data_IF_766900590857
#
_entry.id   IF_766900590857
#
_cell.length_a   1.000
_cell.length_b   1.000
_cell.length_c   1.000
_cell.angle_alpha   90.00
_cell.angle_beta   90.00
_cell.angle_gamma   90.00
#
_symmetry.space_group_name_H-M   'P 1'
#
loop_
_entity.id
_entity.type
_entity.pdbx_description
1 polymer ?
#
# COMPACT_ATOMS: atom_id res chain seq x y z
N UNK A 1 10.01 75.26 -5.50
CA UNK A 1 10.39 76.25 -6.68
C UNK A 1 9.58 75.59 -7.91
N UNK A 2 8.07 76.44 -8.42
CA UNK A 2 7.52 76.00 -10.01
C UNK A 2 7.03 74.50 -10.37
N UNK A 3 6.09 75.02 -11.23
CA UNK A 3 5.16 75.21 -11.55
C UNK A 3 4.54 74.49 -12.07
N UNK A 4 2.62 74.62 -12.28
CA UNK A 4 1.67 74.31 -13.28
C UNK A 4 2.12 73.94 -14.52
N UNK A 5 1.53 72.79 -15.58
CA UNK A 5 0.49 72.84 -17.02
C UNK A 5 -0.19 71.84 -16.99
N UNK A 6 -1.24 71.91 -17.28
CA UNK A 6 -2.50 71.10 -17.54
C UNK A 6 -2.39 71.48 -19.17
N UNK A 7 -2.27 70.28 -19.89
CA UNK A 7 -3.36 70.92 -20.99
C UNK A 7 -3.60 68.95 -21.38
N UNK A 8 -5.03 69.22 -21.94
CA UNK A 8 -6.03 67.85 -22.37
C UNK A 8 -5.68 68.24 -23.88
N UNK A 9 -5.27 66.96 -24.47
CA UNK A 9 -5.91 66.61 -25.88
C UNK A 9 -6.23 65.31 -26.32
N UNK A 10 -7.42 65.04 -26.06
CA UNK A 10 -8.33 64.05 -26.89
C UNK A 10 -7.77 63.96 -28.28
N UNK A 11 -7.36 62.91 -28.83
CA UNK A 11 -7.56 62.71 -30.43
C UNK A 11 -7.61 61.31 -30.30
N UNK A 12 -9.14 60.74 -31.08
CA UNK A 12 -9.41 59.28 -31.13
C UNK A 12 -8.68 58.36 -32.00
N UNK A 13 -8.19 57.52 -32.25
CA UNK A 13 -8.46 55.88 -33.13
C UNK A 13 -8.41 55.11 -32.84
N UNK A 14 -9.49 54.01 -32.59
CA UNK A 14 -9.73 52.92 -33.81
C UNK A 14 -8.91 51.99 -33.88
N UNK A 15 -9.55 50.84 -32.89
CA UNK A 15 -9.77 49.07 -33.33
C UNK A 15 -8.31 48.56 -33.65
N UNK A 16 -7.88 48.28 -33.69
CA UNK A 16 -6.94 46.61 -33.86
C UNK A 16 -7.11 45.46 -32.60
N UNK A 17 -8.30 44.96 -32.95
CA UNK A 17 -8.50 43.52 -32.11
C UNK A 17 -8.11 42.54 -32.69
N UNK A 18 -6.56 42.72 -32.27
CA UNK A 18 -5.51 41.24 -32.63
C UNK A 18 -6.30 40.26 -32.03
N UNK A 19 -6.96 39.55 -33.12
CA UNK A 19 -8.09 38.36 -33.49
C UNK A 19 -6.91 37.37 -33.40
N UNK A 20 -6.22 37.17 -32.63
CA UNK A 20 -5.14 35.58 -32.34
C UNK A 20 -5.87 34.95 -32.83
N UNK A 21 -5.95 33.79 -34.16
CA UNK A 21 -6.61 32.73 -34.91
C UNK A 21 -6.76 31.68 -33.58
N UNK A 22 -7.68 31.11 -33.16
CA UNK A 22 -8.06 30.36 -32.07
C UNK A 22 -7.68 29.22 -32.61
N UNK A 23 -6.47 28.56 -32.47
CA UNK A 23 -6.29 27.04 -33.08
C UNK A 23 -7.33 25.99 -32.62
N UNK A 24 -8.15 25.96 -33.66
CA UNK A 24 -9.51 24.59 -32.96
C UNK A 24 -8.33 23.71 -33.25
N UNK A 25 -8.08 23.08 -32.20
CA UNK A 25 -7.29 21.93 -31.94
C UNK A 25 -8.19 20.81 -32.49
N UNK A 26 -7.81 20.05 -33.75
CA UNK A 26 -8.46 18.88 -34.53
C UNK A 26 -8.62 17.86 -33.47
N UNK A 27 -9.81 17.61 -32.78
CA UNK A 27 -9.73 16.53 -32.03
C UNK A 27 -9.66 15.28 -32.57
N UNK A 28 -8.62 14.84 -32.53
CA UNK A 28 -8.20 13.08 -33.66
C UNK A 28 -9.27 12.23 -33.53
N UNK A 29 -10.25 12.05 -34.34
CA UNK A 29 -10.99 10.83 -34.03
C UNK A 29 -10.20 8.78 -34.14
N UNK A 30 -8.68 9.21 -33.81
CA UNK A 30 -7.75 8.01 -33.87
C UNK A 30 -7.09 8.36 -32.21
N UNK A 31 -7.48 9.84 -31.43
CA UNK A 31 -6.37 9.54 -30.09
C UNK A 31 -6.91 8.50 -29.52
N UNK A 32 -6.20 7.21 -28.97
CA UNK A 32 -6.77 6.16 -28.04
C UNK A 32 -7.25 6.82 -26.63
N UNK A 33 -8.17 6.67 -26.02
CA UNK A 33 -8.53 7.16 -25.08
C UNK A 33 -7.91 6.79 -23.20
N UNK A 34 -7.37 7.37 -23.37
CA UNK A 34 -6.22 7.08 -22.39
C UNK A 34 -7.07 7.20 -20.85
N UNK A 35 -8.07 5.85 -20.95
CA UNK A 35 -8.56 5.38 -19.62
C UNK A 35 -7.62 5.82 -18.33
N UNK A 36 -8.07 6.66 -17.68
CA UNK A 36 -7.61 7.11 -16.26
C UNK A 36 -6.83 5.78 -15.75
N UNK A 37 -6.02 4.92 -15.75
CA UNK A 37 -5.58 3.79 -15.15
C UNK A 37 -4.93 3.87 -13.82
N UNK A 38 -5.99 4.32 -12.77
CA UNK A 38 -5.23 4.39 -11.39
C UNK A 38 -4.35 3.07 -10.65
N UNK A 39 -3.43 3.70 -10.49
CA UNK A 39 -2.21 2.64 -9.93
C UNK A 39 -2.90 1.75 -8.94
N UNK A 40 -2.87 0.22 -9.64
CA UNK A 40 -3.46 -0.54 -8.22
C UNK A 40 -2.44 -1.85 -7.56
N UNK A 41 -2.20 -1.74 -6.46
CA UNK A 41 -1.40 -2.31 -5.84
C UNK A 41 -2.34 -3.74 -5.35
N UNK A 42 -2.10 -4.70 -5.79
CA UNK A 42 -2.44 -6.60 -5.67
C UNK A 42 -1.45 -7.21 -4.59
N UNK A 43 -2.05 -7.66 -3.15
CA UNK A 43 -1.34 -8.40 -2.63
C UNK A 43 -1.79 -9.64 -2.73
N UNK A 44 -0.71 -10.66 -2.44
CA UNK A 44 -0.92 -12.34 -2.37
C UNK A 44 -0.32 -12.19 -1.53
N UNK A 45 -0.87 -13.06 -0.11
CA UNK A 45 -0.52 -13.43 1.48
C UNK A 45 -0.39 -14.93 1.37
N UNK A 46 0.66 -15.80 1.54
CA UNK A 46 1.06 -17.28 1.73
C UNK A 46 1.06 -17.15 3.11
N UNK A 47 0.83 -18.17 3.83
CA UNK A 47 0.86 -18.58 5.52
C UNK A 47 1.38 -19.77 5.17
N UNK A 48 2.73 -20.25 5.88
CA UNK A 48 3.64 -21.20 5.86
C UNK A 48 4.58 -21.56 7.21
N UNK A 49 4.11 -23.21 7.66
CA UNK A 49 4.85 -23.13 8.85
C UNK A 49 6.11 -23.52 8.91
N UNK A 50 6.88 -22.49 9.80
CA UNK A 50 8.10 -22.67 9.69
C UNK A 50 8.59 -23.85 10.95
N UNK A 51 9.36 -24.81 10.16
CA UNK A 51 10.04 -26.11 10.56
C UNK A 51 11.19 -25.60 11.76
N UNK A 52 11.88 -24.63 12.07
CA UNK A 52 13.04 -23.92 12.44
C UNK A 52 12.14 -23.39 13.54
N UNK A 53 11.45 -23.14 13.73
CA UNK A 53 10.67 -22.17 14.73
C UNK A 53 9.59 -22.09 15.20
N UNK A 54 8.59 -23.58 14.57
CA UNK A 54 7.50 -24.27 14.86
C UNK A 54 6.39 -23.27 14.93
N UNK A 55 6.49 -21.69 14.31
CA UNK A 55 5.08 -21.02 14.17
C UNK A 55 4.93 -20.59 12.49
N UNK A 56 3.71 -20.48 12.27
CA UNK A 56 3.18 -19.37 11.03
C UNK A 56 4.67 -18.46 10.75
N UNK A 57 4.49 -18.33 9.65
CA UNK A 57 5.53 -17.29 8.68
C UNK A 57 4.46 -16.83 7.25
N UNK A 58 4.65 -15.59 7.46
CA UNK A 58 3.67 -15.14 6.46
C UNK A 58 4.40 -14.70 5.41
N UNK A 59 4.38 -14.63 4.58
CA UNK A 59 4.69 -14.22 2.95
C UNK A 59 4.13 -13.67 2.09
N UNK A 60 4.60 -12.50 1.41
CA UNK A 60 3.62 -11.98 0.38
C UNK A 60 4.48 -11.56 -0.63
N UNK A 61 3.61 -11.17 -2.09
CA UNK A 61 4.09 -11.06 -3.22
C UNK A 61 3.26 -9.34 -3.45
N UNK A 62 4.23 -8.89 -4.16
CA UNK A 62 3.51 -7.00 -4.88
C UNK A 62 3.19 -7.52 -6.38
N UNK A 63 1.75 -7.04 -6.80
CA UNK A 63 1.90 -6.84 -8.13
C UNK A 63 1.40 -5.77 -8.21
N UNK A 64 2.03 -4.43 -9.10
CA UNK A 64 1.30 -3.73 -9.58
C UNK A 64 1.21 -3.63 -11.00
N UNK A 65 -0.26 -2.84 -10.77
CA UNK A 65 -0.74 -2.52 -12.35
C UNK A 65 -0.50 -1.12 -12.75
N UNK A 66 -0.60 -0.75 -13.81
CA UNK A 66 -0.22 0.29 -13.80
C UNK A 66 0.78 1.46 -13.11
N UNK A 67 1.58 1.13 -12.47
CA UNK A 67 2.70 1.69 -11.67
C UNK A 67 4.03 1.85 -12.48
N UNK A 68 4.97 2.64 -12.45
CA UNK A 68 6.38 2.53 -13.28
C UNK A 68 7.37 3.14 -12.03
N UNK A 69 6.92 3.40 -10.92
CA UNK A 69 8.11 3.21 -10.00
C UNK A 69 8.31 2.16 -9.23
N UNK A 70 9.70 2.35 -8.53
CA UNK A 70 10.28 0.98 -8.16
C UNK A 70 9.65 0.02 -7.11
N UNK A 71 9.85 -0.92 -7.19
CA UNK A 71 9.33 -1.98 -6.47
C UNK A 71 10.45 -2.28 -5.76
N UNK A 72 10.49 -2.03 -4.34
CA UNK A 72 12.08 -2.11 -3.33
C UNK A 72 11.02 -2.39 -1.84
N UNK A 73 12.28 -2.83 -1.22
CA UNK A 73 11.76 -2.82 0.17
C UNK A 73 10.98 -1.34 0.66
N UNK A 74 11.72 -0.35 0.50
CA UNK A 74 10.93 1.09 0.66
C UNK A 74 9.59 1.13 0.65
N UNK A 75 9.32 0.82 -0.79
CA UNK A 75 7.92 0.86 -1.66
C UNK A 75 7.01 -0.29 -0.65
N UNK A 76 7.51 -1.54 -0.18
CA UNK A 76 6.69 -1.99 0.91
C UNK A 76 6.18 -1.46 1.75
N UNK A 77 7.37 -0.64 2.78
CA UNK A 77 7.24 -0.15 3.75
C UNK A 77 5.68 1.28 3.62
N UNK A 78 6.55 1.71 2.45
CA UNK A 78 5.27 3.05 2.21
C UNK A 78 3.78 2.39 1.90
N UNK A 79 3.65 1.66 1.38
CA UNK A 79 2.41 1.47 0.90
C UNK A 79 1.51 0.41 1.44
N UNK A 80 2.49 -0.85 1.95
CA UNK A 80 1.63 -2.25 2.80
C UNK A 80 1.99 -1.89 3.99
N UNK A 81 2.90 -1.21 4.74
CA UNK A 81 3.17 -1.11 5.77
C UNK A 81 2.21 0.06 6.59
N UNK A 82 1.31 -0.29 7.47
CA UNK A 82 0.33 0.70 8.18
C UNK A 82 1.61 1.70 9.33
N UNK A 83 1.14 3.01 8.78
CA UNK A 83 2.10 4.08 9.32
C UNK A 83 2.46 3.51 11.04
N UNK A 84 1.92 3.64 12.11
CA UNK A 84 2.07 3.13 13.05
C UNK A 84 2.86 1.55 13.46
N UNK A 85 3.02 1.05 12.63
CA UNK A 85 3.85 -0.48 12.23
C UNK A 85 5.07 -0.19 11.87
N UNK A 86 5.13 1.07 11.06
CA UNK A 86 6.25 1.26 10.48
C UNK A 86 8.08 1.24 11.09
N UNK A 87 7.76 1.77 11.94
CA UNK A 87 8.77 2.60 13.42
C UNK A 87 8.88 1.06 13.60
N UNK A 88 7.95 0.18 13.92
CA UNK A 88 8.33 -0.58 15.51
C UNK A 88 8.78 -1.95 14.17
N UNK A 89 8.68 -2.48 13.27
CA UNK A 89 9.09 -3.34 11.93
C UNK A 89 10.10 -2.27 11.50
N UNK A 90 10.31 -1.38 11.32
CA UNK A 90 11.80 -0.72 10.87
C UNK A 90 13.23 -0.80 12.31
N UNK A 91 12.40 -0.52 13.59
CA UNK A 91 12.65 -1.20 14.55
C UNK A 91 13.58 -2.58 14.71
N UNK A 92 14.24 -3.06 15.22
CA UNK A 92 13.97 -4.42 16.24
C UNK A 92 13.13 -4.66 17.33
N UNK A 93 12.15 -4.31 16.43
CA UNK A 93 10.66 -4.58 17.72
C UNK A 93 10.24 -6.17 17.46
N UNK A 94 9.25 -6.46 18.57
CA UNK A 94 8.52 -7.44 18.83
C UNK A 94 8.18 -8.07 17.39
N UNK A 95 7.77 -7.02 16.58
CA UNK A 95 6.91 -8.08 15.05
C UNK A 95 8.05 -8.76 14.40
N UNK A 96 9.07 -8.47 14.57
CA UNK A 96 10.28 -8.79 12.83
C UNK A 96 10.38 -7.85 11.61
N UNK A 97 11.38 -7.78 11.66
CA UNK A 97 11.73 -6.81 10.37
C UNK A 97 10.85 -7.89 9.21
N UNK A 98 10.58 -6.75 7.65
CA UNK A 98 9.96 -7.48 6.96
C UNK A 98 11.75 -7.64 5.87
N UNK A 99 11.45 -8.81 5.42
CA UNK A 99 12.76 -9.15 4.91
C UNK A 99 12.24 -9.62 3.12
N UNK A 100 13.30 -10.02 2.73
CA UNK A 100 13.46 -10.67 0.83
C UNK A 100 13.91 -11.94 0.82
N UNK A 101 13.13 -12.89 0.58
CA UNK A 101 13.59 -14.37 0.65
C UNK A 101 13.27 -15.08 -0.74
N UNK A 102 12.75 -16.59 -0.59
CA UNK A 102 12.71 -17.66 -1.43
C UNK A 102 11.07 -17.58 -0.97
N UNK A 103 10.69 -17.86 -1.52
CA UNK A 103 9.08 -18.68 -0.95
C UNK A 103 9.22 -20.43 -1.12
N UNK A 104 9.09 -21.09 0.18
CA UNK A 104 9.14 -22.36 0.26
C UNK A 104 8.80 -23.17 -0.96
N UNK A 105 7.71 -22.90 -1.23
CA UNK A 105 7.23 -24.11 -2.19
C UNK A 105 7.39 -23.33 -3.66
N UNK A 106 7.02 -22.62 -4.51
CA UNK A 106 7.04 -21.71 -5.47
C UNK A 106 8.73 -21.40 -5.73
N UNK A 107 9.51 -21.39 -4.63
CA UNK A 107 10.60 -21.02 -4.97
C UNK A 107 10.90 -19.30 -5.49
N UNK A 108 10.18 -18.92 -5.65
CA UNK A 108 10.11 -17.06 -6.10
C UNK A 108 10.01 -16.03 -5.01
N UNK A 109 11.04 -15.19 -5.44
CA UNK A 109 10.90 -14.13 -5.21
C UNK A 109 9.84 -13.77 -3.72
N UNK A 110 10.03 -13.89 -2.94
CA UNK A 110 9.12 -13.40 -2.01
C UNK A 110 9.22 -12.64 -0.54
N UNK A 111 8.81 -11.26 -0.20
CA UNK A 111 8.24 -10.56 1.23
C UNK A 111 8.04 -11.97 2.09
N UNK A 112 8.46 -11.37 3.61
CA UNK A 112 7.74 -12.30 4.27
C UNK A 112 8.74 -11.23 5.83
N UNK A 113 7.45 -11.76 6.83
CA UNK A 113 7.82 -11.24 8.22
C UNK A 113 8.41 -11.99 8.83
N UNK A 114 9.61 -12.06 9.49
CA UNK A 114 10.32 -12.59 10.30
C UNK A 114 10.28 -12.89 11.69
N UNK A 115 10.59 -14.60 11.35
CA UNK A 115 9.49 -15.43 12.76
C UNK A 115 10.17 -14.81 14.25
N UNK A 116 11.22 -14.93 14.32
CA UNK A 116 12.25 -15.16 15.53
C UNK A 116 11.13 -13.92 16.43
N UNK A 117 11.01 -12.82 16.12
CA UNK A 117 10.33 -12.35 17.45
C UNK A 117 8.73 -12.70 17.24
N UNK A 118 8.08 -12.84 16.52
CA UNK A 118 6.57 -13.60 16.30
C UNK A 118 6.74 -14.79 17.16
N UNK A 119 7.84 -15.55 17.10
CA UNK A 119 7.95 -17.07 18.08
C UNK A 119 7.90 -16.48 19.60
N UNK A 120 8.72 -16.02 19.74
CA UNK A 120 8.35 -15.50 21.21
C UNK A 120 7.57 -14.87 21.64
N UNK A 121 6.87 -13.91 20.70
CA UNK A 121 5.83 -13.37 21.48
C UNK A 121 4.62 -13.95 21.72
N UNK A 122 4.47 -15.26 20.52
CA UNK A 122 3.73 -15.81 20.40
C UNK A 122 3.53 -17.05 21.49
N UNK A 123 4.98 -17.42 22.14
CA UNK A 123 5.39 -18.74 23.31
C UNK A 123 4.46 -17.41 24.72
N UNK A 124 4.61 -15.99 24.92
CA UNK A 124 4.47 -15.79 25.62
C UNK A 124 2.70 -15.15 25.88
N UNK A 125 2.07 -15.27 25.04
CA UNK A 125 0.59 -15.22 24.55
C UNK A 125 -0.34 -16.72 24.75
N UNK A 126 0.72 -17.64 24.55
CA UNK A 126 -0.17 -19.20 24.84
C UNK A 126 0.62 -19.56 25.88
N UNK A 127 1.59 -18.89 26.64
CA UNK A 127 2.13 -20.00 27.82
C UNK A 127 0.62 -19.51 28.93
N UNK A 128 0.77 -20.86 29.50
CA UNK A 128 -0.35 -21.30 30.37
C UNK A 128 -1.80 -21.47 30.20
N UNK A 129 -1.85 -21.19 28.75
CA UNK A 129 -3.52 -21.41 28.20
C UNK A 129 -3.53 -22.68 27.69
N UNK A 130 -4.21 -23.61 27.67
CA UNK A 130 -4.68 -24.48 26.23
C UNK A 130 -5.47 -24.04 25.53
N UNK A 131 -4.83 -23.66 24.33
CA UNK A 131 -5.38 -22.77 23.29
C UNK A 131 -5.75 -23.42 21.88
N UNK A 132 -7.32 -23.43 21.41
CA UNK A 132 -7.04 -24.43 20.03
C UNK A 132 -6.28 -23.86 19.35
N UNK A 133 -5.72 -24.59 17.99
CA UNK A 133 -5.31 -24.24 16.71
C UNK A 133 -5.94 -23.06 16.08
N UNK A 134 -6.75 -22.59 15.95
CA UNK A 134 -8.19 -21.54 15.79
C UNK A 134 -7.59 -20.64 16.38
N UNK A 135 -7.61 -20.39 17.48
CA UNK A 135 -7.49 -19.71 18.49
C UNK A 135 -5.58 -19.04 18.25
N UNK A 136 -4.87 -19.95 18.36
CA UNK A 136 -3.75 -19.72 17.91
C UNK A 136 -3.04 -18.71 16.54
N UNK A 137 -3.94 -19.18 15.43
CA UNK A 137 -3.90 -18.82 14.27
C UNK A 137 -4.61 -17.06 14.43
N UNK A 138 -5.66 -17.62 14.57
CA UNK A 138 -6.43 -15.69 15.01
C UNK A 138 -5.51 -14.80 15.38
N UNK A 139 -4.52 -14.93 16.74
CA UNK A 139 -3.80 -14.51 17.80
C UNK A 139 -3.07 -13.94 17.14
N UNK A 140 -2.22 -15.19 16.12
CA UNK A 140 -0.97 -15.00 15.19
C UNK A 140 -1.30 -14.12 14.53
N UNK A 141 -2.56 -14.12 13.31
CA UNK A 141 -2.57 -12.89 12.58
C UNK A 141 -3.21 -11.64 13.31
N UNK A 142 -3.99 -11.54 14.05
CA UNK A 142 -3.42 -10.24 15.43
C UNK A 142 -2.49 -9.67 15.08
N UNK A 143 -1.04 -10.27 15.65
CA UNK A 143 -0.25 -9.76 15.70
C UNK A 143 0.51 -9.43 14.63
N UNK A 144 0.59 -10.69 13.53
CA UNK A 144 1.39 -10.03 12.36
C UNK A 144 0.97 -10.21 11.17
N UNK A 145 -0.72 -10.32 10.57
CA UNK A 145 -1.38 -9.43 9.88
C UNK A 145 -1.22 -7.93 9.88
N UNK A 146 -1.76 -7.71 10.72
CA UNK A 146 -2.29 -6.02 10.85
C UNK A 146 -0.46 -5.22 10.37
N UNK A 147 0.49 -5.85 11.03
CA UNK A 147 2.19 -5.15 10.09
C UNK A 147 1.98 -5.43 9.08
N UNK A 148 1.17 -5.61 8.02
CA UNK A 148 1.24 -6.04 6.86
C UNK A 148 0.26 -5.69 6.14
N UNK A 149 -0.61 -5.00 6.82
CA UNK A 149 -2.18 -4.66 6.04
C UNK A 149 -2.93 -5.82 5.75
N UNK A 150 -2.55 -7.00 6.00
CA UNK A 150 -3.31 -8.16 6.24
C UNK A 150 -4.69 -8.25 7.35
N UNK A 151 -6.03 -8.39 6.62
CA UNK A 151 -7.25 -7.25 8.28
C UNK A 151 -8.12 -8.81 7.68
N UNK A 152 -8.06 -10.01 8.75
CA UNK A 152 -9.38 -10.95 8.70
C UNK A 152 -10.52 -10.10 8.84
N UNK A 153 -11.51 -9.94 7.62
CA UNK A 153 -12.97 -10.07 7.94
C UNK A 153 -13.41 -10.97 9.08
N UNK A 154 -14.31 -10.23 10.13
CA UNK A 154 -14.96 -10.70 11.11
C UNK A 154 -16.25 -11.97 10.76
N UNK A 155 -16.32 -12.00 9.80
CA UNK A 155 -17.01 -13.20 9.33
C UNK A 155 -16.39 -14.41 9.31
N UNK A 156 -14.62 -14.14 8.60
CA UNK A 156 -14.14 -15.33 8.37
C UNK A 156 -13.54 -15.80 10.12
N UNK A 157 -13.22 -15.03 10.81
CA UNK A 157 -12.99 -15.33 11.71
C UNK A 157 -13.91 -15.44 13.28
N UNK A 158 -15.17 -15.68 13.02
CA UNK A 158 -16.30 -16.08 13.60
C UNK A 158 -17.03 -17.24 13.38
N UNK A 159 -16.30 -17.64 12.49
CA UNK A 159 -16.53 -19.23 11.62
C UNK A 159 -18.12 -18.84 11.20
N UNK A 160 -18.49 -19.20 9.77
CA UNK A 160 -19.87 -18.41 9.41
C UNK A 160 -20.37 -20.10 9.66
N UNK A 161 -21.29 -20.65 10.98
CA UNK A 161 -22.03 -21.16 11.45
C UNK A 161 -23.86 -20.86 10.85
N UNK A 162 -23.77 -20.38 9.58
CA UNK A 162 -24.95 -19.99 8.84
C UNK A 162 -25.27 -21.07 7.80
N UNK A 163 -25.34 -21.96 7.38
CA UNK A 163 -26.34 -22.07 6.60
C UNK A 163 -27.95 -22.02 5.83
N UNK A 164 -28.12 -21.09 5.40
CA UNK A 164 -29.56 -20.81 4.89
C UNK A 164 -30.16 -22.36 4.36
N UNK A 165 -31.18 -22.53 5.54
CA UNK A 165 -32.03 -23.59 5.05
C UNK A 165 -33.01 -22.94 3.71
#
# INVERSE_FOLDING_TARGET
MSASTQTDVQVRDARDADEEPEEEEAKDPEALIRTNLRPTLQLDYDIVLSQTYQVPVLYFTLRWHNYSGPVGLDTVYQHVVPQQYRQQLQSVGVMGGISLGYHPESGAPAFFVHPCNTADAMTHVTDERLITGETYLLVWLGLVGQSVNLHVPREIALGNGASPS
#
